data_IF_371582146022
#
_entry.id   IF_371582146022
#
_cell.length_a   1.000
_cell.length_b   1.000
_cell.length_c   1.000
_cell.angle_alpha   90.00
_cell.angle_beta   90.00
_cell.angle_gamma   90.00
#
_symmetry.space_group_name_H-M   'P 1'
#
loop_
_entity.id
_entity.type
_entity.pdbx_description
1 polymer ?
#
# COMPACT_ATOMS: atom_id res chain seq x y z
N UNK A 1 20.63 -10.57 -1.26
CA UNK A 1 19.51 -9.62 -1.88
C UNK A 1 18.63 -9.56 -1.02
N UNK A 2 18.28 -8.00 -0.55
CA UNK A 2 16.69 -8.09 -0.13
C UNK A 2 15.61 -8.48 -0.26
N UNK A 3 15.34 -9.15 0.91
CA UNK A 3 13.95 -9.62 0.94
C UNK A 3 13.14 -8.60 0.10
N UNK A 4 12.17 -9.26 -0.49
CA UNK A 4 11.32 -8.24 -1.43
C UNK A 4 10.65 -7.80 -0.11
N UNK A 5 10.13 -8.42 0.85
CA UNK A 5 9.20 -7.78 1.86
C UNK A 5 9.77 -6.64 2.56
N UNK A 6 11.33 -5.76 2.08
CA UNK A 6 11.72 -4.46 2.83
C UNK A 6 11.91 -3.77 1.52
N UNK A 7 11.53 -3.38 0.56
CA UNK A 7 11.25 -2.81 -0.66
C UNK A 7 10.45 -1.17 0.02
N UNK A 8 10.23 -0.36 -0.17
CA UNK A 8 9.60 1.05 -0.22
C UNK A 8 7.86 0.52 -0.68
N UNK A 9 8.15 0.36 -1.75
CA UNK A 9 7.02 -0.27 -2.45
C UNK A 9 6.06 -1.21 -1.52
N UNK A 10 6.52 -2.38 -1.18
CA UNK A 10 5.88 -3.20 0.26
C UNK A 10 5.85 -2.28 0.84
N UNK A 11 6.93 -1.37 1.43
CA UNK A 11 5.92 -0.75 2.57
C UNK A 11 4.90 -0.12 2.69
N UNK A 12 5.01 0.57 1.53
CA UNK A 12 3.66 2.15 0.94
C UNK A 12 1.78 1.07 0.99
N UNK A 13 2.44 -0.53 0.17
CA UNK A 13 1.05 -1.16 -0.24
C UNK A 13 0.24 -1.77 1.33
N UNK A 14 1.40 -1.87 1.83
CA UNK A 14 0.86 -2.64 3.99
C UNK A 14 0.29 -1.20 4.38
N UNK A 15 0.88 -0.52 4.60
CA UNK A 15 0.13 0.77 5.13
C UNK A 15 -1.23 1.24 4.74
N UNK A 16 -0.92 1.32 3.32
CA UNK A 16 -2.65 1.40 2.44
C UNK A 16 -3.21 -0.06 3.04
N UNK A 17 -2.99 -0.91 2.89
CA UNK A 17 -3.84 -2.18 3.15
C UNK A 17 -4.26 -1.78 5.04
N UNK A 18 -3.19 -1.26 5.92
CA UNK A 18 -3.57 -1.34 7.74
C UNK A 18 -4.71 -0.25 7.48
N UNK A 19 -4.58 1.05 6.30
CA UNK A 19 -5.77 1.68 6.10
C UNK A 19 -6.93 1.50 6.14
N UNK A 20 -6.73 0.62 4.87
CA UNK A 20 -8.15 -0.41 4.53
C UNK A 20 -9.45 -0.50 5.33
N UNK A 21 -8.20 -1.54 6.61
CA UNK A 21 -8.34 -1.81 7.72
C UNK A 21 -9.01 -0.83 8.70
N UNK A 22 -8.66 -0.27 9.33
CA UNK A 22 -9.00 0.68 10.22
C UNK A 22 -10.20 1.57 9.87
N UNK A 23 -9.89 2.13 8.27
CA UNK A 23 -11.36 2.65 7.99
C UNK A 23 -12.74 2.33 7.74
N UNK A 24 -12.77 0.52 8.42
CA UNK A 24 -13.18 -0.19 7.46
C UNK A 24 -13.95 -0.15 6.46
N UNK A 25 -13.27 0.40 5.03
CA UNK A 25 -13.54 0.04 3.76
C UNK A 25 -13.61 -1.57 3.31
N UNK A 26 -14.80 -1.97 2.92
CA UNK A 26 -15.03 -3.39 2.31
C UNK A 26 -14.49 -3.33 0.90
N UNK A 27 -13.70 -4.67 1.05
CA UNK A 27 -13.16 -5.18 -0.34
C UNK A 27 -13.74 -5.04 -1.34
N UNK A 28 -15.53 -5.18 -1.45
CA UNK A 28 -16.85 -5.13 -2.35
C UNK A 28 -16.70 -3.73 -2.79
N UNK A 29 -16.93 -2.78 -1.79
CA UNK A 29 -16.63 -1.34 -2.48
C UNK A 29 -15.61 -0.93 -3.26
N UNK A 30 -14.39 -1.40 -3.06
CA UNK A 30 -13.46 -1.38 -3.66
C UNK A 30 -13.64 -2.10 -5.01
N UNK A 31 -13.69 -2.81 -4.68
CA UNK A 31 -13.96 -3.73 -5.92
C UNK A 31 -15.08 -3.09 -7.28
N UNK A 32 -16.29 -2.50 -6.76
CA UNK A 32 -17.61 -2.32 -7.52
C UNK A 32 -16.68 -0.59 -8.06
N UNK A 33 -15.97 -0.02 -7.28
CA UNK A 33 -15.87 1.00 -7.96
C UNK A 33 -14.26 1.39 -8.83
N UNK A 34 -13.88 0.14 -8.88
CA UNK A 34 -12.49 -0.20 -9.82
C UNK A 34 -12.88 -1.23 -11.15
N UNK A 35 -14.21 -1.86 -10.61
CA UNK A 35 -15.06 -2.12 -11.64
C UNK A 35 -14.09 -3.75 -12.02
N UNK A 36 -13.89 -4.29 -10.77
CA UNK A 36 -13.03 -5.97 -10.44
C UNK A 36 -13.55 -6.47 -9.66
N UNK A 37 -12.83 -7.61 -9.58
CA UNK A 37 -13.35 -8.72 -8.65
C UNK A 37 -12.87 -8.42 -7.10
N UNK A 38 -14.08 -8.85 -6.15
CA UNK A 38 -13.46 -8.73 -4.70
C UNK A 38 -12.17 -10.07 -4.42
N UNK A 39 -11.83 -10.89 -4.97
CA UNK A 39 -10.66 -11.47 -5.10
C UNK A 39 -9.56 -10.67 -5.72
N UNK A 40 -9.78 -9.78 -6.49
CA UNK A 40 -8.57 -9.26 -7.29
C UNK A 40 -7.86 -8.10 -6.49
N UNK A 41 -9.05 -7.21 -5.67
CA UNK A 41 -8.78 -6.34 -4.42
C UNK A 41 -8.07 -7.32 -3.29
N UNK A 42 -8.44 -8.16 -2.93
CA UNK A 42 -7.95 -9.09 -2.04
C UNK A 42 -6.37 -9.27 -2.64
N UNK A 43 -6.12 -9.52 -3.76
CA UNK A 43 -4.58 -10.15 -4.19
C UNK A 43 -3.41 -8.60 -4.81
N UNK A 44 -4.47 -7.35 -4.51
CA UNK A 44 -3.48 -6.32 -4.75
C UNK A 44 -3.47 -5.95 -3.35
N UNK A 45 -4.37 -5.55 -2.45
CA UNK A 45 -3.71 -5.09 -1.43
C UNK A 45 -2.62 -6.58 -0.43
N UNK A 46 -2.58 -7.94 -0.68
CA UNK A 46 -1.43 -8.62 -0.69
C UNK A 46 -0.34 -8.76 -1.15
N UNK A 47 -0.45 -8.06 -2.39
CA UNK A 47 1.14 -7.91 -3.35
C UNK A 47 2.14 -7.07 -2.84
N UNK A 48 3.14 -7.04 -2.67
CA UNK A 48 4.71 -6.59 -2.52
C UNK A 48 5.27 -5.47 -3.50
N UNK A 49 4.08 -5.59 -4.70
CA UNK A 49 4.17 -4.46 -5.68
C UNK A 49 2.97 -4.12 -5.90
N UNK A 50 2.44 -3.14 -6.78
CA UNK A 50 1.50 -2.62 -7.59
C UNK A 50 2.14 -1.32 -8.36
N UNK A 51 1.04 -0.99 -9.35
CA UNK A 51 1.18 -0.22 -10.29
C UNK A 51 0.79 1.15 -9.44
N UNK A 52 1.44 2.03 -9.81
CA UNK A 52 1.24 3.66 -9.04
C UNK A 52 -0.29 4.14 -9.54
N UNK A 53 -1.20 3.46 -10.74
CA UNK A 53 -2.70 4.53 -10.94
C UNK A 53 -3.55 3.08 -10.02
N UNK A 54 -3.47 2.20 -9.67
CA UNK A 54 -3.94 1.35 -8.72
C UNK A 54 -3.62 1.56 -7.27
N UNK A 55 -2.21 1.53 -7.12
CA UNK A 55 -2.02 2.33 -5.54
C UNK A 55 -3.29 3.60 -5.18
N UNK A 56 -2.73 4.22 -6.00
CA UNK A 56 -3.32 6.02 -6.25
C UNK A 56 -4.81 5.80 -5.95
N UNK A 57 -6.00 5.00 -7.09
CA UNK A 57 -6.83 4.61 -7.30
C UNK A 57 -7.41 3.85 -5.91
N UNK A 58 -6.94 3.54 -5.14
CA UNK A 58 -7.32 2.92 -3.90
C UNK A 58 -6.95 3.34 -3.10
N UNK A 59 -6.26 4.37 -2.94
CA UNK A 59 -5.88 5.43 -1.90
C UNK A 59 -7.15 6.17 -1.67
N UNK A 60 -7.97 6.91 -2.87
CA UNK A 60 -9.03 7.84 -3.12
C UNK A 60 -10.14 7.13 -2.95
N UNK A 61 -10.09 6.01 -3.37
CA UNK A 61 -11.58 5.07 -2.60
C UNK A 61 -11.66 4.72 -1.25
N UNK A 62 -10.75 5.10 -0.43
CA UNK A 62 -10.47 4.38 0.82
C UNK A 62 -10.31 6.28 1.46
N UNK A 63 -10.22 7.04 0.82
CA UNK A 63 -10.00 8.53 1.47
C UNK A 63 -9.00 8.85 2.29
N UNK A 64 -7.70 7.85 2.01
CA UNK A 64 -6.81 8.17 2.27
C UNK A 64 -5.27 8.79 1.80
N UNK A 65 -4.22 10.03 1.85
CA UNK A 65 -3.49 10.74 1.57
C UNK A 65 -2.82 9.65 0.85
N UNK A 66 -2.60 9.38 -0.13
CA UNK A 66 -1.38 8.45 -1.00
C UNK A 66 0.01 9.18 -0.93
N UNK A 67 0.02 10.41 -1.16
CA UNK A 67 1.45 11.13 -0.79
C UNK A 67 2.19 11.30 0.11
N UNK A 68 0.98 11.24 1.48
CA UNK A 68 1.90 10.98 3.33
C UNK A 68 2.14 9.55 3.55
N UNK A 69 1.39 8.13 2.74
CA UNK A 69 1.95 7.06 3.15
C UNK A 69 3.05 6.59 2.20
N UNK A 70 3.04 7.30 1.09
CA UNK A 70 4.83 7.17 0.32
C UNK A 70 6.26 8.04 1.16
N UNK A 71 5.50 9.19 1.28
CA UNK A 71 6.54 9.93 2.28
C UNK A 71 6.75 9.14 3.26
N UNK A 72 5.91 8.87 4.42
CA UNK A 72 6.42 7.76 5.44
C UNK A 72 7.08 6.38 5.29
N UNK A 73 6.62 5.61 4.00
CA UNK A 73 7.28 4.29 3.22
C UNK A 73 8.84 4.81 3.26
N UNK A 74 9.24 5.88 2.71
CA UNK A 74 10.30 6.55 2.29
C UNK A 74 11.17 7.01 3.06
N UNK A 75 11.08 7.69 4.25
CA UNK A 75 11.27 7.98 4.99
C UNK A 75 11.77 6.55 6.05
N UNK A 76 11.36 5.68 6.49
CA UNK A 76 11.71 4.60 7.22
C UNK A 76 12.26 3.45 6.54
N UNK A 77 12.41 3.86 4.93
CA UNK A 77 13.37 2.77 4.48
C UNK A 77 15.08 3.57 4.30
N UNK A 78 14.97 5.08 4.74
CA UNK A 78 16.39 6.08 4.77
C UNK A 78 16.66 5.65 6.02
N UNK A 79 16.18 5.58 7.46
CA UNK A 79 16.32 5.66 8.59
C UNK A 79 16.40 4.16 8.58
N UNK A 80 16.02 2.85 8.38
CA UNK A 80 17.02 1.50 8.49
C UNK A 80 17.84 1.76 7.78
N UNK A 81 18.37 2.39 6.63
CA UNK A 81 19.42 2.10 5.79
C UNK A 81 20.62 2.98 6.41
N UNK A 82 20.48 4.13 7.43
CA UNK A 82 21.49 5.06 8.51
C UNK A 82 21.67 3.83 9.37
N UNK A 83 20.70 2.72 9.82
CA UNK A 83 20.59 2.47 10.95
C UNK A 83 21.79 0.39 10.99
N UNK A 84 21.88 0.32 9.64
CA UNK A 84 22.37 -0.68 9.01
C UNK A 84 23.79 0.20 8.41
N UNK A 85 24.37 1.01 8.59
CA UNK A 85 25.64 1.96 8.33
C UNK A 85 26.32 2.12 9.58
N UNK A 86 25.94 1.67 10.76
CA UNK A 86 26.54 1.76 12.50
C UNK A 86 26.89 0.70 12.43
#
# INVERSE_FOLDING_TARGET
MKSRDNTVAASAIRSLRVQTLLDEVPKTRIAQALGVSRPTVAKYLKADDMSLDMFLSIADIVGVDAADIIRQATEKASEEADAESK
#
